data_IF_594580721677
#
_entry.id   IF_594580721677
#
_cell.length_a   1.000
_cell.length_b   1.000
_cell.length_c   1.000
_cell.angle_alpha   90.00
_cell.angle_beta   90.00
_cell.angle_gamma   90.00
#
_symmetry.space_group_name_H-M   'P 1'
#
loop_
_entity.id
_entity.type
_entity.pdbx_description
1 polymer ?
#
# COMPACT_ATOMS: atom_id res chain seq x y z
N UNK A 1 10.47 -0.82 10.91
CA UNK A 1 10.26 0.73 10.45
C UNK A 1 8.85 0.92 9.74
N UNK A 2 8.28 2.13 9.71
CA UNK A 2 7.26 2.27 9.16
C UNK A 2 7.09 3.14 7.94
N UNK A 3 6.87 3.12 6.54
CA UNK A 3 6.90 4.44 5.80
C UNK A 3 5.59 4.24 5.09
N UNK A 4 4.95 5.89 4.90
CA UNK A 4 3.30 6.22 4.02
C UNK A 4 3.85 7.50 2.79
N UNK A 5 3.08 6.97 1.75
CA UNK A 5 3.45 7.89 0.59
C UNK A 5 2.06 8.27 -0.27
N UNK A 6 2.21 9.09 -0.25
CA UNK A 6 1.06 9.05 -1.50
C UNK A 6 1.28 10.67 -2.57
N UNK A 7 0.85 10.44 -3.63
CA UNK A 7 1.22 11.39 -4.55
C UNK A 7 0.17 11.40 -5.77
N UNK A 8 -0.38 12.43 -5.99
CA UNK A 8 -1.39 12.62 -6.71
C UNK A 8 -0.26 12.67 -8.29
N UNK A 9 -1.06 11.89 -8.94
CA UNK A 9 -0.84 11.39 -10.39
C UNK A 9 -1.72 11.85 -11.66
N UNK A 10 -1.51 12.12 -12.92
CA UNK A 10 -2.10 11.97 -13.69
C UNK A 10 -3.02 10.53 -14.00
N UNK A 11 -4.25 10.50 -14.54
CA UNK A 11 -5.14 9.69 -14.34
C UNK A 11 -4.34 9.03 -16.09
N UNK A 12 -4.17 7.86 -15.60
CA UNK A 12 -3.62 6.89 -16.64
C UNK A 12 -4.24 5.23 -16.94
N UNK A 13 -3.72 5.00 -17.95
CA UNK A 13 -3.88 3.29 -17.93
C UNK A 13 -3.00 2.36 -16.63
N UNK A 14 -1.87 2.78 -15.94
CA UNK A 14 -1.17 2.59 -14.58
C UNK A 14 -1.96 2.47 -13.74
N UNK A 15 -2.38 4.50 -13.26
CA UNK A 15 -2.79 4.63 -12.51
C UNK A 15 -4.56 5.64 -12.84
N UNK A 16 -5.30 4.63 -12.69
CA UNK A 16 -6.47 4.99 -13.04
C UNK A 16 -7.23 5.96 -12.28
N UNK A 17 -6.84 5.42 -10.71
CA UNK A 17 -7.21 6.49 -9.83
C UNK A 17 -6.59 7.78 -9.85
N UNK A 18 -6.03 8.00 -10.43
CA UNK A 18 -4.75 9.10 -10.19
C UNK A 18 -4.14 9.33 -9.07
N UNK A 19 -4.09 8.53 -8.68
CA UNK A 19 -3.13 8.24 -7.10
C UNK A 19 -2.06 7.25 -7.11
N UNK A 20 -0.43 7.39 -6.83
CA UNK A 20 0.21 6.49 -6.63
C UNK A 20 0.43 6.17 -5.22
N UNK A 21 1.06 5.42 -4.63
CA UNK A 21 0.67 5.37 -3.05
C UNK A 21 1.86 3.85 -2.42
N UNK A 22 2.55 4.31 -1.74
CA UNK A 22 2.78 2.97 -0.30
C UNK A 22 2.74 3.25 0.61
N UNK A 23 2.32 2.45 1.83
CA UNK A 23 2.17 2.18 2.78
C UNK A 23 2.75 0.83 3.55
N UNK A 24 4.07 0.86 3.87
CA UNK A 24 4.92 -0.36 4.27
C UNK A 24 5.29 -0.57 5.83
N UNK A 25 5.05 -1.14 6.43
CA UNK A 25 5.55 -1.84 7.75
C UNK A 25 6.46 -2.45 7.58
N UNK A 26 7.85 -2.63 7.75
CA UNK A 26 8.61 -3.53 8.18
C UNK A 26 9.59 -3.93 9.01
N UNK A 27 10.86 -4.87 9.13
CA UNK A 27 11.84 -4.86 10.29
C UNK A 27 12.78 -3.83 9.74
N UNK A 28 13.74 -3.91 11.06
CA UNK A 28 14.93 -3.06 10.29
C UNK A 28 15.93 -4.15 9.39
N UNK A 29 16.03 -5.27 9.98
CA UNK A 29 16.64 -5.74 9.10
C UNK A 29 16.20 -6.04 7.36
N UNK A 30 14.91 -5.05 6.64
CA UNK A 30 14.68 -5.48 5.56
C UNK A 30 13.47 -5.85 5.25
N UNK A 31 12.79 -6.95 6.10
CA UNK A 31 11.86 -7.84 6.09
C UNK A 31 10.44 -6.53 5.85
N UNK A 32 9.14 -7.00 5.02
CA UNK A 32 8.05 -6.56 4.46
C UNK A 32 7.15 -7.37 5.51
N UNK A 33 6.51 -6.82 6.80
CA UNK A 33 5.32 -7.22 7.31
C UNK A 33 4.22 -7.13 6.59
N UNK A 34 3.97 -5.72 6.43
CA UNK A 34 2.90 -5.19 5.63
C UNK A 34 2.91 -4.72 4.64
N UNK A 35 2.82 -4.54 3.32
CA UNK A 35 2.55 -3.35 2.70
C UNK A 35 1.65 -3.07 1.21
N UNK A 36 1.11 -2.02 1.57
CA UNK A 36 0.31 -1.68 0.46
C UNK A 36 0.83 -0.56 -0.42
N UNK A 37 0.45 -1.11 -2.08
CA UNK A 37 0.88 0.09 -2.66
C UNK A 37 0.38 -0.43 -4.11
N UNK A 38 0.22 0.57 -5.29
CA UNK A 38 0.23 0.28 -6.87
C UNK A 38 1.13 0.60 -7.66
N UNK A 39 2.45 0.44 -7.42
CA UNK A 39 3.80 0.70 -8.11
C UNK A 39 3.32 -0.14 -9.72
N UNK A 40 3.11 -1.67 -9.41
CA UNK A 40 2.78 -2.45 -10.92
C UNK A 40 1.50 -1.79 -11.40
N UNK A 41 0.59 -0.76 -11.03
CA UNK A 41 -0.42 0.16 -11.56
C UNK A 41 -2.03 -0.82 -10.99
N UNK A 42 -1.83 -1.93 -10.33
CA UNK A 42 -3.03 -2.49 -9.91
C UNK A 42 -2.65 -2.65 -8.12
N UNK A 43 -3.82 -2.16 -7.19
CA UNK A 43 -3.40 -2.51 -6.08
C UNK A 43 -3.00 -3.71 -5.29
N UNK A 44 -2.23 -3.66 -4.38
CA UNK A 44 -1.65 -4.81 -3.99
C UNK A 44 -0.99 -4.96 -2.63
N UNK A 45 -1.28 -6.21 -1.91
CA UNK A 45 -0.88 -5.79 -0.69
C UNK A 45 0.05 -7.30 -0.45
N UNK A 46 0.63 -6.49 0.26
CA UNK A 46 2.02 -7.60 0.45
C UNK A 46 2.15 -8.14 2.31
N UNK A 47 2.31 -9.27 2.20
CA UNK A 47 2.78 -10.22 3.57
C UNK A 47 3.86 -11.05 3.37
N UNK A 48 4.99 -10.76 3.77
CA UNK A 48 6.16 -11.05 3.64
C UNK A 48 6.75 -11.37 1.86
N UNK A 49 6.68 -12.26 1.65
CA UNK A 49 7.10 -12.79 0.32
C UNK A 49 5.31 -13.17 -0.92
N UNK A 50 4.27 -12.90 0.05
CA UNK A 50 3.16 -13.31 -0.31
C UNK A 50 2.50 -11.81 -1.23
N UNK A 51 1.55 -11.57 -2.06
CA UNK A 51 1.64 -10.56 -2.96
C UNK A 51 0.13 -10.71 -3.69
N UNK A 52 -0.87 -10.48 -3.07
CA UNK A 52 -2.12 -10.15 -3.44
C UNK A 52 -3.31 -8.78 -4.12
N UNK A 53 -4.00 -9.20 -5.41
CA UNK A 53 -4.18 -8.16 -5.83
C UNK A 53 -5.96 -7.87 -4.79
N UNK A 54 -5.93 -6.54 -4.27
CA UNK A 54 -7.08 -5.80 -3.54
C UNK A 54 -8.05 -5.10 -4.25
N UNK A 55 -9.04 -5.00 -3.64
CA UNK A 55 -10.03 -3.48 -4.19
C UNK A 55 -9.52 -2.37 -3.56
N UNK A 56 -9.80 -1.27 -4.62
CA UNK A 56 -9.16 0.07 -3.93
C UNK A 56 -10.76 0.61 -3.32
N UNK A 57 -11.10 0.73 -1.91
CA UNK A 57 -12.08 1.60 -1.83
C UNK A 57 -11.35 2.99 -1.50
N UNK A 58 -10.29 3.96 -1.93
CA UNK A 58 -10.03 4.85 -1.92
C UNK A 58 -8.81 5.44 -0.50
N UNK A 59 -7.85 6.35 -1.56
CA UNK A 59 -6.68 6.17 0.10
C UNK A 59 -6.49 6.22 1.29
N UNK A 60 -8.18 7.19 1.82
CA UNK A 60 -8.43 6.86 3.38
C UNK A 60 -8.87 6.09 4.02
N UNK A 61 -9.33 5.01 3.41
CA UNK A 61 -9.94 3.82 3.85
C UNK A 61 -8.86 2.68 3.56
N UNK A 62 -8.41 2.86 2.72
CA UNK A 62 -6.81 1.99 2.62
C UNK A 62 -5.81 2.16 3.76
N UNK A 63 -5.38 3.71 3.87
CA UNK A 63 -4.65 3.80 4.68
C UNK A 63 -5.05 3.46 6.48
N UNK A 64 -6.44 3.85 6.45
CA UNK A 64 -6.94 3.27 8.01
C UNK A 64 -6.99 1.85 8.01
N UNK A 65 -6.84 1.05 7.15
CA UNK A 65 -6.84 -0.48 6.54
C UNK A 65 -5.87 -0.82 7.24
N UNK A 66 -4.57 -0.50 6.58
CA UNK A 66 -3.51 -0.29 6.73
C UNK A 66 -2.95 -0.16 8.45
N UNK A 67 -3.03 0.95 9.17
CA UNK A 67 -3.28 1.87 10.45
C UNK A 67 -3.32 1.34 11.39
N UNK A 68 -4.85 0.25 11.40
CA UNK A 68 -5.57 -0.88 12.18
C UNK A 68 -4.25 -2.01 12.32
N UNK A 69 -4.43 -2.14 10.96
CA UNK A 69 -3.46 -3.71 10.94
C UNK A 69 -2.43 -4.05 12.19
N UNK A 70 -1.28 -2.59 12.27
CA UNK A 70 -0.16 -2.02 12.67
C UNK A 70 -0.12 -2.20 14.05
N UNK A 71 -0.99 -0.94 14.12
CA UNK A 71 -1.72 -0.72 15.68
C UNK A 71 -2.07 -2.34 16.54
N UNK A 72 -2.72 -3.08 16.12
CA UNK A 72 -2.88 -4.19 16.41
C UNK A 72 -1.89 -5.06 16.46
N UNK A 73 -0.74 -5.07 16.14
CA UNK A 73 0.63 -5.80 15.96
C UNK A 73 1.60 -5.86 16.73
#
# INVERSE_FOLDING_TARGET
>A
MIHRKVILVPESSKFPDGVKYEFHHGTLDGETLLRYDNAHGQHEKHIGDSVEKIEYPGIVELYEQFANKIEGT
#
